data_IF_375449906436
#
_entry.id   IF_375449906436
#
_cell.length_a   1.000
_cell.length_b   1.000
_cell.length_c   1.000
_cell.angle_alpha   90.00
_cell.angle_beta   90.00
_cell.angle_gamma   90.00
#
_symmetry.space_group_name_H-M   'P 1'
#
loop_
_entity.id
_entity.type
_entity.pdbx_description
1 polymer ?
#
# COMPACT_ATOMS: atom_id res chain seq x y z
N UNK A 1 -8.46 2.27 -14.70
CA UNK A 1 -9.71 1.65 -14.30
C UNK A 1 -9.74 1.60 -12.55
N UNK A 2 -11.42 1.48 -12.87
CA UNK A 2 -12.57 1.44 -11.39
C UNK A 2 -12.77 -0.09 -11.74
N UNK A 3 -13.14 -1.00 -10.86
CA UNK A 3 -13.83 -1.99 -10.16
C UNK A 3 -15.24 -1.71 -10.28
N UNK A 4 -16.43 -2.78 -10.77
CA UNK A 4 -17.27 -2.57 -10.62
C UNK A 4 -17.99 -3.84 -10.15
N UNK A 5 -17.52 -4.33 -9.27
CA UNK A 5 -17.81 -5.23 -8.22
C UNK A 5 -18.35 -4.46 -6.55
N UNK A 6 -19.28 -4.30 -6.11
CA UNK A 6 -19.58 -3.40 -5.13
C UNK A 6 -18.77 -3.84 -4.06
N UNK A 7 -18.20 -5.20 -3.39
CA UNK A 7 -18.18 -5.75 -1.90
C UNK A 7 -16.61 -4.60 -1.90
N UNK A 8 -16.01 -5.14 -3.38
CA UNK A 8 -14.74 -5.15 -3.21
C UNK A 8 -14.37 -3.39 -3.28
N UNK A 9 -15.65 -3.02 -3.50
CA UNK A 9 -15.01 -1.10 -3.69
C UNK A 9 -15.63 -1.09 -1.89
N UNK A 10 -16.89 -1.70 -1.63
CA UNK A 10 -16.87 -1.05 0.01
C UNK A 10 -15.47 -1.41 0.62
N UNK A 11 -15.24 -2.64 0.37
CA UNK A 11 -14.02 -2.66 1.36
C UNK A 11 -12.42 -1.58 1.28
N UNK A 12 -12.34 -1.53 -0.19
CA UNK A 12 -11.09 -0.68 -0.50
C UNK A 12 -11.91 0.72 -0.18
N UNK A 13 -12.80 1.17 -0.26
CA UNK A 13 -13.37 2.52 0.42
C UNK A 13 -13.52 2.57 2.02
N UNK A 14 -13.89 1.04 2.87
CA UNK A 14 -13.98 1.01 4.08
C UNK A 14 -12.00 1.35 4.69
N UNK A 15 -11.29 0.12 4.22
CA UNK A 15 -9.93 0.95 4.52
C UNK A 15 -9.74 2.64 4.07
N UNK A 16 -9.86 2.58 3.12
CA UNK A 16 -9.32 3.68 3.02
C UNK A 16 -10.17 5.45 3.68
N UNK A 17 -10.97 4.96 4.14
CA UNK A 17 -11.69 5.65 5.27
C UNK A 17 -11.21 6.07 6.64
N UNK A 18 -10.86 4.52 6.88
CA UNK A 18 -9.70 4.32 8.09
C UNK A 18 -8.41 4.96 8.01
N UNK A 19 -8.08 4.90 6.96
CA UNK A 19 -6.65 5.82 6.45
C UNK A 19 -6.73 7.28 6.42
N UNK A 20 -7.54 7.32 6.17
CA UNK A 20 -8.16 8.89 6.37
C UNK A 20 -8.34 9.88 7.77
N UNK A 21 -8.96 8.73 8.58
CA UNK A 21 -9.42 9.15 10.11
C UNK A 21 -7.52 9.25 10.67
N UNK A 22 -6.97 8.07 10.56
CA UNK A 22 -5.42 8.16 10.79
C UNK A 22 -4.26 8.96 10.29
N UNK A 23 -4.51 9.49 9.20
CA UNK A 23 -3.71 10.72 8.64
C UNK A 23 -3.92 11.61 9.44
N UNK A 24 -5.37 12.52 9.62
CA UNK A 24 -5.56 13.59 10.40
C UNK A 24 -5.17 13.69 11.68
N UNK A 25 -4.64 12.18 12.31
CA UNK A 25 -4.27 11.82 13.50
C UNK A 25 -2.74 11.77 13.65
N UNK A 26 -1.92 11.89 12.57
CA UNK A 26 -1.06 11.89 12.06
C UNK A 26 -0.31 10.52 12.65
N UNK A 27 -1.03 9.51 12.18
CA UNK A 27 -1.09 7.74 13.03
C UNK A 27 -0.50 7.00 12.41
N UNK A 28 0.00 7.23 10.75
CA UNK A 28 0.27 6.38 9.62
C UNK A 28 1.42 6.50 9.58
N UNK A 29 2.15 5.87 9.32
CA UNK A 29 3.89 5.69 8.73
C UNK A 29 3.71 4.86 7.27
N UNK A 30 3.06 4.18 6.88
CA UNK A 30 3.19 3.32 5.63
C UNK A 30 1.67 2.44 5.21
N UNK A 31 1.11 2.30 4.04
CA UNK A 31 0.58 1.18 3.58
C UNK A 31 1.10 0.28 2.68
N UNK A 32 0.72 -0.67 2.85
CA UNK A 32 1.00 -2.09 2.09
C UNK A 32 -0.26 -2.55 1.24
N UNK A 33 -0.23 -2.70 -0.34
CA UNK A 33 -0.84 -3.24 -0.70
C UNK A 33 -0.11 -5.07 -0.88
N UNK A 34 -0.63 -6.00 -0.45
CA UNK A 34 0.03 -7.12 -0.14
C UNK A 34 -0.72 -8.54 -0.78
N UNK A 35 -0.14 -8.77 -2.06
CA UNK A 35 -0.62 -10.08 -2.55
C UNK A 35 -0.22 -11.10 -2.08
N UNK A 36 -1.17 -12.68 -2.00
CA UNK A 36 -0.84 -13.14 -1.41
C UNK A 36 -1.12 -14.20 -2.30
N UNK A 37 -0.40 -15.22 -2.40
CA UNK A 37 -0.58 -16.94 -3.48
C UNK A 37 -1.74 -17.75 -2.29
N UNK A 38 -2.06 -18.62 -3.17
CA UNK A 38 -2.87 -19.64 -2.73
C UNK A 38 -2.66 -20.57 -1.34
N UNK A 39 -1.46 -20.55 -0.98
CA UNK A 39 -0.55 -20.63 0.81
C UNK A 39 -1.10 -19.68 1.29
N UNK A 40 -1.21 -18.48 1.08
CA UNK A 40 -1.54 -17.61 2.01
C UNK A 40 0.18 -16.71 2.34
N UNK A 41 1.00 -17.28 1.32
CA UNK A 41 2.43 -15.95 0.84
C UNK A 41 2.61 -15.22 0.30
N UNK A 42 3.36 -13.70 0.84
CA UNK A 42 3.32 -12.70 -0.17
C UNK A 42 4.11 -13.23 -1.17
N UNK A 43 4.00 -12.69 -2.28
CA UNK A 43 4.51 -13.12 -2.99
C UNK A 43 4.65 -12.02 -3.95
N UNK A 44 4.43 -10.46 -3.47
CA UNK A 44 4.59 -8.93 -4.14
C UNK A 44 3.74 -8.29 -2.99
N UNK A 45 4.17 -6.74 -2.94
CA UNK A 45 4.20 -5.96 -2.07
C UNK A 45 4.17 -4.37 -2.86
N UNK A 46 3.15 -3.99 -2.85
CA UNK A 46 3.24 -2.50 -3.16
C UNK A 46 3.12 -1.48 -2.02
N UNK A 47 4.45 -0.89 -1.62
CA UNK A 47 4.91 -0.32 0.17
C UNK A 47 4.55 1.45 -0.70
N UNK A 48 3.76 2.27 0.20
CA UNK A 48 3.20 3.44 -0.47
C UNK A 48 4.14 4.48 1.49
N UNK A 49 5.16 4.34 1.59
CA UNK A 49 5.92 5.02 2.61
C UNK A 49 6.10 6.49 2.75
N UNK A 50 4.97 6.71 3.84
CA UNK A 50 4.46 8.08 4.25
C UNK A 50 5.55 8.89 5.07
N UNK A 51 6.69 9.89 4.78
CA UNK A 51 7.29 10.48 5.21
C UNK A 51 6.93 11.80 6.16
N UNK A 52 5.89 11.99 5.32
CA UNK A 52 5.22 13.60 5.17
C UNK A 52 3.88 13.97 4.87
N UNK A 53 2.61 14.53 6.01
CA UNK A 53 1.36 14.78 5.44
C UNK A 53 1.41 15.64 5.88
N UNK A 54 1.01 17.05 5.02
CA UNK A 54 0.32 18.18 5.53
C UNK A 54 -1.00 18.20 5.01
N UNK A 55 -2.58 18.20 6.10
CA UNK A 55 -3.56 18.40 4.99
C UNK A 55 -3.90 19.75 5.84
N UNK A 56 -3.46 20.62 6.48
CA UNK A 56 -4.00 21.57 6.83
C UNK A 56 -3.26 22.95 5.49
N UNK A 57 -3.52 23.70 5.02
CA UNK A 57 -2.74 24.84 4.38
C UNK A 57 -3.23 25.57 5.57
N UNK A 58 -1.91 26.73 5.71
CA UNK A 58 -2.09 27.37 6.38
C UNK A 58 -2.38 28.93 5.51
N UNK A 59 -3.25 28.68 4.54
CA UNK A 59 -3.84 29.97 3.92
C UNK A 59 -3.59 31.42 4.37
N UNK A 60 -3.03 31.77 5.86
CA UNK A 60 -2.97 32.64 6.24
C UNK A 60 -1.63 33.69 5.58
N UNK A 61 -0.89 33.05 4.65
CA UNK A 61 -0.21 33.34 3.83
C UNK A 61 -0.07 32.74 2.67
N UNK A 62 -0.98 32.91 1.61
CA UNK A 62 -1.32 32.50 0.16
C UNK A 62 0.14 33.01 -0.46
N UNK A 63 0.85 33.99 -0.51
CA UNK A 63 1.90 34.33 -0.99
C UNK A 63 3.53 33.30 -1.02
N UNK A 64 3.37 32.57 0.35
CA UNK A 64 4.47 31.88 0.60
C UNK A 64 4.27 30.57 0.41
N UNK A 65 3.30 30.08 0.27
CA UNK A 65 2.49 28.56 -0.19
C UNK A 65 2.67 28.32 -2.07
N UNK A 66 4.05 27.16 -2.08
CA UNK A 66 4.40 27.04 -3.61
C UNK A 66 3.23 26.58 -4.49
N UNK A 67 2.05 25.23 -3.63
CA UNK A 67 1.39 24.71 -4.80
C UNK A 67 -0.13 25.05 -3.93
N UNK A 68 -0.46 26.46 -3.66
CA UNK A 68 -1.70 26.77 -3.17
C UNK A 68 -3.25 26.43 -3.69
N UNK A 69 -3.09 25.79 -4.78
CA UNK A 69 -4.37 24.74 -5.50
C UNK A 69 -3.56 23.33 -5.82
N UNK A 70 -2.59 23.10 -5.77
CA UNK A 70 -2.42 21.34 -5.38
C UNK A 70 -2.02 21.20 -6.75
N UNK A 71 -1.93 21.99 -7.87
CA UNK A 71 -1.44 21.50 -9.05
C UNK A 71 -0.65 20.60 -9.38
N UNK A 72 1.03 21.07 -8.70
CA UNK A 72 1.58 20.01 -8.66
C UNK A 72 2.02 18.99 -8.37
N UNK A 73 0.84 18.96 -7.26
CA UNK A 73 0.69 17.69 -6.52
C UNK A 73 -0.28 16.57 -7.71
N UNK A 74 -1.42 17.15 -8.09
CA UNK A 74 -1.90 16.38 -8.79
C UNK A 74 -1.22 15.60 -10.24
N UNK A 75 -0.15 16.66 -10.46
CA UNK A 75 0.54 16.59 -11.32
C UNK A 75 1.59 14.97 -11.14
N UNK A 76 1.60 15.01 -10.66
CA UNK A 76 3.03 14.10 -9.81
C UNK A 76 1.92 12.76 -8.96
N UNK A 77 0.45 12.81 -8.52
CA UNK A 77 -0.02 12.11 -8.60
C UNK A 77 -0.43 11.47 -9.90
N UNK A 78 -0.88 12.24 -10.62
CA UNK A 78 -1.09 11.84 -12.16
C UNK A 78 -0.06 10.80 -12.86
N UNK A 79 1.43 11.33 -12.96
CA UNK A 79 2.52 10.41 -13.26
C UNK A 79 2.29 9.47 -12.50
N UNK A 80 2.19 9.22 -11.29
CA UNK A 80 2.69 7.88 -10.59
C UNK A 80 1.17 6.85 -11.03
N UNK A 81 0.01 7.76 -11.43
CA UNK A 81 -0.64 6.46 -11.80
C UNK A 81 -0.54 6.09 -13.60
N UNK A 82 0.25 6.94 -14.34
CA UNK A 82 0.27 6.43 -15.48
C UNK A 82 1.50 5.62 -15.40
N UNK A 83 2.67 5.57 -14.31
CA UNK A 83 3.95 4.52 -13.74
C UNK A 83 3.31 2.94 -13.51
N UNK A 84 2.01 3.11 -12.84
CA UNK A 84 0.97 1.56 -12.15
C UNK A 84 0.60 1.43 -13.35
N UNK A 85 0.39 1.69 -14.80
CA UNK A 85 -0.28 1.36 -15.94
C UNK A 85 0.80 0.45 -16.66
N UNK A 86 2.06 1.12 -16.43
CA UNK A 86 3.09 0.15 -17.33
C UNK A 86 3.96 -0.45 -16.14
N UNK A 87 3.56 -0.82 -14.94
CA UNK A 87 4.61 -1.46 -13.89
C UNK A 87 4.44 -3.11 -14.48
N UNK A 88 3.53 -3.63 -14.93
CA UNK A 88 3.19 -4.89 -15.83
C UNK A 88 4.73 -5.10 -15.99
N UNK A 89 5.17 -4.19 -16.98
CA UNK A 89 6.55 -4.75 -17.52
C UNK A 89 7.72 -4.51 -16.97
N UNK A 90 7.90 -4.20 -15.37
CA UNK A 90 8.46 -4.19 -14.50
C UNK A 90 8.99 -5.55 -13.57
N UNK A 91 7.56 -6.09 -13.83
CA UNK A 91 7.18 -7.14 -12.34
C UNK A 91 7.01 -8.30 -12.87
N UNK A 92 7.20 -9.59 -12.53
CA UNK A 92 7.20 -10.72 -13.10
C UNK A 92 5.48 -11.10 -12.74
N UNK A 93 4.44 -11.70 -13.68
CA UNK A 93 3.59 -11.87 -13.33
C UNK A 93 3.13 -12.92 -12.61
N UNK A 94 1.75 -12.43 -11.20
CA UNK A 94 1.64 -13.00 -10.21
C UNK A 94 1.15 -14.39 -10.47
N UNK A 95 1.50 -15.35 -9.77
CA UNK A 95 0.60 -16.62 -9.67
C UNK A 95 -0.88 -16.43 -9.61
N UNK A 96 -1.11 -17.84 -10.16
CA UNK A 96 -2.86 -17.78 -10.43
C UNK A 96 -3.35 -17.76 -8.68
N UNK A 97 -4.40 -17.54 -8.76
CA UNK A 97 -5.44 -17.51 -7.81
C UNK A 97 -4.91 -16.86 -6.22
N UNK A 98 -4.43 -15.62 -6.74
CA UNK A 98 -3.98 -14.39 -6.04
C UNK A 98 -4.73 -14.22 -5.26
N UNK A 99 -5.04 -13.35 -3.79
CA UNK A 99 -5.64 -13.03 -3.41
C UNK A 99 -4.77 -11.36 -2.45
N UNK A 100 -5.39 -10.25 -2.13
CA UNK A 100 -4.78 -9.55 -1.79
C UNK A 100 -5.49 -8.80 -0.39
N UNK A 101 -4.40 -8.00 0.23
CA UNK A 101 -4.98 -7.66 1.74
C UNK A 101 -4.35 -6.20 1.52
N UNK A 102 -4.66 -5.08 2.45
CA UNK A 102 -3.96 -4.07 2.70
C UNK A 102 -3.54 -3.46 3.75
N UNK A 103 -2.48 -3.54 4.41
CA UNK A 103 -1.98 -3.34 5.73
C UNK A 103 -1.94 -1.85 6.20
N UNK A 104 -2.03 -1.26 7.52
CA UNK A 104 -1.81 -0.09 7.51
C UNK A 104 -0.46 -0.24 8.74
N UNK A 105 0.50 0.40 8.53
CA UNK A 105 1.43 0.55 9.79
C UNK A 105 1.20 1.90 10.49
N UNK A 106 0.73 2.04 11.98
CA UNK A 106 0.95 2.95 12.57
C UNK A 106 1.78 3.45 13.44
N UNK A 107 2.39 4.68 13.81
CA UNK A 107 2.97 4.88 14.61
C UNK A 107 3.13 4.54 16.22
N UNK A 108 1.61 4.38 16.69
CA UNK A 108 0.86 3.79 17.73
C UNK A 108 0.90 2.11 17.27
N UNK A 109 1.51 1.85 18.56
CA UNK A 109 1.52 0.34 19.02
C UNK A 109 0.19 -0.13 19.80
N UNK A 110 -0.63 0.67 20.59
CA UNK A 110 -1.99 0.58 21.34
C UNK A 110 -3.12 0.41 20.11
N UNK A 111 -3.47 -1.00 20.13
CA UNK A 111 -4.87 -1.40 18.97
C UNK A 111 -5.84 -0.92 19.36
N UNK A 112 -6.32 -0.62 20.77
CA UNK A 112 -7.50 -0.14 21.04
C UNK A 112 -7.72 1.08 20.30
N UNK A 113 -6.45 2.61 20.47
CA UNK A 113 -6.56 3.60 20.50
C UNK A 113 -7.28 3.34 18.69
N UNK A 114 -6.01 2.66 17.97
CA UNK A 114 -6.38 2.58 16.48
C UNK A 114 -8.37 2.17 16.22
N UNK A 115 -8.99 1.37 16.96
CA UNK A 115 -9.80 1.00 16.72
C UNK A 115 -11.07 1.61 17.07
N UNK A 116 -10.58 2.85 18.13
CA UNK A 116 -11.67 3.89 18.24
C UNK A 116 -11.71 4.82 17.61
N UNK A 117 -10.40 5.12 16.99
CA UNK A 117 -10.13 5.84 15.63
C UNK A 117 -11.31 5.77 13.98
N UNK A 118 -10.91 4.23 14.42
CA UNK A 118 -11.96 3.56 12.76
C UNK A 118 -12.65 2.67 13.56
N UNK A 119 -13.66 3.66 14.18
CA UNK A 119 -14.88 2.83 14.44
C UNK A 119 -15.69 1.98 13.05
N UNK A 120 -16.05 2.87 12.12
CA UNK A 120 -16.93 2.90 10.81
C UNK A 120 -15.79 1.24 10.15
N UNK A 121 -14.78 0.79 10.18
CA UNK A 121 -14.09 -0.05 9.36
C UNK A 121 -13.18 -0.49 10.56
N UNK A 122 -13.32 -1.61 11.43
CA UNK A 122 -13.05 -2.17 12.27
C UNK A 122 -11.42 -2.73 11.96
N UNK A 123 -10.56 -2.61 11.86
CA UNK A 123 -9.10 -3.12 11.78
C UNK A 123 -8.52 -4.29 12.66
N UNK A 124 -8.03 -5.24 12.13
CA UNK A 124 -7.85 -6.04 12.01
C UNK A 124 -6.32 -6.32 12.70
N UNK A 125 -5.45 -6.51 14.20
CA UNK A 125 -4.01 -6.41 13.59
C UNK A 125 -3.30 -7.71 13.22
N UNK A 126 -2.34 -7.30 12.37
CA UNK A 126 -1.89 -8.26 11.55
C UNK A 126 -0.88 -9.28 12.64
N UNK A 127 -0.60 -10.63 12.15
CA UNK A 127 0.17 -11.03 13.08
C UNK A 127 1.55 -10.65 12.62
N UNK A 128 2.49 -11.15 12.67
CA UNK A 128 4.10 -10.88 12.17
C UNK A 128 4.75 -11.96 10.91
N UNK A 129 3.62 -13.14 10.84
CA UNK A 129 3.83 -13.83 9.81
C UNK A 129 3.57 -13.78 8.51
N UNK A 130 2.51 -12.87 8.78
CA UNK A 130 1.67 -12.49 7.35
C UNK A 130 2.15 -11.29 6.64
N UNK A 131 3.27 -10.81 7.35
CA UNK A 131 4.13 -9.54 6.51
C UNK A 131 5.26 -9.99 5.76
N UNK A 132 5.78 -10.99 5.76
CA UNK A 132 7.18 -10.98 6.12
C UNK A 132 7.34 -11.27 4.42
N UNK A 133 8.30 -10.82 3.84
CA UNK A 133 8.43 -10.99 2.64
C UNK A 133 10.09 -11.50 2.46
N UNK A 134 10.14 -12.93 2.45
CA UNK A 134 12.07 -13.15 1.85
C UNK A 134 12.63 -12.79 1.46
N UNK A 135 13.94 -11.84 1.47
CA UNK A 135 15.04 -11.48 0.56
C UNK A 135 14.31 -10.55 -1.05
N UNK A 136 13.14 -9.61 -0.62
CA UNK A 136 11.97 -8.99 -1.99
C UNK A 136 13.58 -8.35 -3.18
N UNK A 137 13.04 -8.34 -4.17
CA UNK A 137 13.90 -7.39 -5.20
C UNK A 137 13.09 -6.18 -5.15
N UNK A 138 13.90 -5.07 -5.07
CA UNK A 138 12.98 -3.83 -4.62
C UNK A 138 12.76 -2.82 -5.99
N UNK A 139 11.47 -2.93 -7.26
CA UNK A 139 11.56 -2.32 -7.76
C UNK A 139 10.78 -0.46 -7.40
N UNK A 140 11.87 0.54 -7.47
CA UNK A 140 11.30 1.49 -7.42
C UNK A 140 10.06 2.15 -8.50
N UNK A 141 8.94 2.93 -7.75
CA UNK A 141 8.17 3.10 -9.14
C UNK A 141 8.21 5.12 -9.14
N UNK A 142 7.78 6.01 -7.71
CA UNK A 142 7.51 7.05 -8.05
C UNK A 142 8.18 7.44 -6.48
N UNK A 143 8.68 8.69 -6.24
CA UNK A 143 8.82 9.39 -5.15
C UNK A 143 7.70 10.72 -5.32
N UNK A 144 6.95 11.08 -4.46
CA UNK A 144 6.63 12.59 -4.17
C UNK A 144 7.20 13.10 -3.38
N UNK A 145 7.38 14.11 -3.65
CA UNK A 145 8.30 15.40 -2.82
C UNK A 145 7.67 16.69 -3.29
N UNK A 146 6.61 17.15 -2.18
CA UNK A 146 6.11 18.32 -2.46
C UNK A 146 5.64 19.10 -0.62
N UNK A 147 5.60 19.91 -0.78
CA UNK A 147 5.03 20.75 0.77
C UNK A 147 4.10 19.91 1.26
N UNK A 148 2.92 19.47 0.86
CA UNK A 148 2.18 18.54 1.87
C UNK A 148 2.26 17.34 1.64
N UNK A 149 2.89 16.98 0.91
CA UNK A 149 3.11 15.27 0.34
C UNK A 149 4.49 14.90 0.31
N UNK A 150 5.21 13.99 1.41
CA UNK A 150 6.42 13.20 1.12
C UNK A 150 5.99 12.05 1.19
N UNK A 151 6.15 11.46 0.07
CA UNK A 151 5.44 9.78 -0.33
C UNK A 151 6.68 9.01 -1.08
N UNK A 152 7.48 8.18 -0.64
CA UNK A 152 8.32 7.43 -1.51
C UNK A 152 7.08 6.25 -1.85
N UNK A 153 7.10 5.21 -3.09
CA UNK A 153 6.12 4.33 -3.60
C UNK A 153 7.47 3.33 -4.24
N UNK A 154 7.18 2.43 -3.91
CA UNK A 154 7.93 1.01 -4.80
C UNK A 154 7.06 -0.32 -4.88
N UNK A 155 7.71 -1.24 -5.52
CA UNK A 155 7.06 -2.57 -5.48
C UNK A 155 8.36 -3.39 -5.09
N UNK A 156 7.73 -4.37 -4.00
CA UNK A 156 8.99 -5.50 -3.44
C UNK A 156 8.10 -6.58 -4.30
N UNK A 157 9.41 -7.22 -4.82
CA UNK A 157 8.46 -8.49 -5.63
C UNK A 157 9.31 -10.06 -4.72
N UNK A 158 8.64 -10.98 -4.12
CA UNK A 158 8.82 -11.69 -3.72
C UNK A 158 9.39 -12.99 -4.75
N UNK A 159 9.09 -14.23 -4.10
CA UNK A 159 9.42 -15.62 -5.01
C UNK A 159 7.75 -15.90 -5.34
N UNK A 160 8.20 -15.95 -6.30
CA UNK A 160 6.49 -16.29 -7.47
C UNK A 160 6.75 -17.66 -8.04
N UNK A 161 7.37 -18.47 -7.76
CA UNK A 161 7.51 -19.41 -8.28
C UNK A 161 6.68 -20.42 -7.71
N UNK A 162 5.86 -20.74 -8.14
CA UNK A 162 4.75 -22.01 -7.98
C UNK A 162 5.09 -23.53 -8.16
N UNK A 163 6.24 -23.95 -7.47
CA UNK A 163 6.46 -24.87 -7.69
C UNK A 163 5.88 -26.15 -6.31
N UNK A 164 4.38 -26.39 -6.32
CA UNK A 164 4.63 -27.64 -5.33
C UNK A 164 5.43 -28.89 -5.72
N UNK A 165 5.64 -28.88 -6.90
CA UNK A 165 5.93 -30.41 -7.12
C UNK A 165 7.90 -30.64 -6.97
N UNK A 166 8.71 -29.56 -6.79
CA UNK A 166 9.84 -29.73 -6.37
C UNK A 166 10.47 -29.97 -4.76
N UNK A 167 9.40 -30.85 -4.32
CA UNK A 167 9.41 -31.23 -3.13
C UNK A 167 8.62 -32.89 -2.96
N UNK A 168 8.64 -33.64 -4.31
CA UNK A 168 8.00 -35.10 -4.05
C UNK A 168 9.45 -35.62 -4.27
N UNK A 169 9.95 -36.60 -3.67
CA UNK A 169 11.04 -37.36 -3.27
C UNK A 169 10.56 -38.48 -4.49
N UNK A 170 11.71 -38.08 -5.26
CA UNK A 170 11.85 -39.52 -6.69
C UNK A 170 11.74 -40.50 -6.33
N UNK A 171 10.73 -41.26 -6.78
CA UNK A 171 10.20 -42.56 -6.52
C UNK A 171 11.53 -43.59 -6.38
N UNK A 172 11.94 -44.50 -5.08
CA UNK A 172 13.25 -44.96 -5.51
C UNK A 172 12.67 -46.01 -6.50
N UNK A 173 14.07 -46.34 -7.58
CA UNK A 173 13.89 -47.57 -8.63
C UNK A 173 15.20 -48.37 -7.72
#
# INVERSE_FOLDING_TARGET
MVSIYPKLNLYINGVLNAVKSLLKLKKIRKLDVCFYNKTGVIVERFVFNIHNVELELNLSDFSNVRDPYLVKLEQMLRAFCLKLTVCDSLLKPLPSSCTFQIHIHTTETNSIEIQKDTEEFPLIPSEKRDIILTSPAVVPLRSIDCEHLNLEIYAEEGNKDEDPDLFTPSPLI
#
